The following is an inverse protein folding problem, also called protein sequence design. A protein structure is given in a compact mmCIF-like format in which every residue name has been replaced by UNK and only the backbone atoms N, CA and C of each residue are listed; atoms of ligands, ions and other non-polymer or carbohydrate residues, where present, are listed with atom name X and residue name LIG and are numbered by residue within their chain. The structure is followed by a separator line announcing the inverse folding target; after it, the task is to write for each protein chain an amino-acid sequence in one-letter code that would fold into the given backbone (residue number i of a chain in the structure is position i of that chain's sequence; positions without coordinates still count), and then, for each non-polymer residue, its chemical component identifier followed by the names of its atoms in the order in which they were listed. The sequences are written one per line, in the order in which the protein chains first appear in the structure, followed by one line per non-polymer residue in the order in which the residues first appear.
data_IF_117560272913
#
_entry.id   IF_117560272913
#
_cell.length_a   1.000
_cell.length_b   1.000
_cell.length_c   1.000
_cell.angle_alpha   90.00
_cell.angle_beta   90.00
_cell.angle_gamma   90.00
#
_symmetry.space_group_name_H-M   'P 1'
#
loop_
_entity.id
_entity.type
_entity.pdbx_description
1 polymer ?
#
# COMPACT_ATOMS: atom_id res chain seq x y z
N UNK A 1 21.88 -23.30 -0.23
CA UNK A 1 21.83 -21.64 -0.20
C UNK A 1 20.74 -21.93 0.96
N UNK A 2 20.89 -20.53 1.55
CA UNK A 2 19.45 -20.99 2.79
C UNK A 2 18.48 -20.41 1.92
N UNK A 3 17.22 -20.80 2.45
CA UNK A 3 15.94 -20.46 1.87
C UNK A 3 15.54 -19.02 2.02
N UNK A 4 16.15 -18.01 3.14
CA UNK A 4 15.84 -16.91 3.63
C UNK A 4 14.76 -17.02 4.58
N UNK A 5 14.21 -17.84 5.02
CA UNK A 5 13.09 -17.96 6.20
C UNK A 5 14.06 -18.07 7.41
N UNK A 6 13.06 -17.30 8.28
CA UNK A 6 13.17 -17.49 9.71
C UNK A 6 12.06 -17.10 10.35
N UNK A 7 12.13 -17.95 11.70
CA UNK A 7 11.22 -18.03 12.48
C UNK A 7 11.31 -17.13 13.41
N UNK A 8 9.91 -16.45 14.59
CA UNK A 8 9.95 -15.33 15.35
C UNK A 8 9.10 -16.09 16.39
N UNK A 9 9.80 -15.59 17.11
CA UNK A 9 8.73 -15.61 18.49
C UNK A 9 8.41 -14.65 18.77
N UNK A 10 7.23 -14.80 19.23
CA UNK A 10 6.20 -13.24 19.52
C UNK A 10 5.83 -13.47 20.84
N UNK A 11 5.76 -12.26 21.66
CA UNK A 11 5.31 -12.53 23.24
C UNK A 11 3.60 -13.22 22.62
N UNK A 12 2.72 -13.51 24.17
CA UNK A 12 1.54 -13.77 23.47
C UNK A 12 0.75 -12.34 23.65
N UNK A 13 1.05 -11.50 23.87
CA UNK A 13 0.15 -10.23 23.58
C UNK A 13 -0.03 -9.72 22.25
N UNK A 14 1.21 -9.79 21.40
CA UNK A 14 1.65 -9.48 20.40
C UNK A 14 1.48 -10.76 19.12
N UNK A 15 1.06 -12.05 19.64
CA UNK A 15 0.91 -13.15 19.14
C UNK A 15 -0.67 -12.78 18.95
N UNK A 16 -1.32 -12.43 19.76
CA UNK A 16 -3.12 -12.11 19.68
C UNK A 16 -3.37 -10.67 19.05
N UNK A 17 -2.58 -9.99 18.93
CA UNK A 17 -2.87 -8.28 18.35
C UNK A 17 -2.78 -8.84 17.02
N UNK A 18 -1.69 -9.46 16.83
CA UNK A 18 -1.58 -9.96 15.11
C UNK A 18 -2.59 -11.03 14.34
N UNK A 19 -2.53 -11.54 15.21
CA UNK A 19 -4.47 -12.55 14.64
C UNK A 19 -5.57 -12.08 14.74
N UNK A 20 -5.63 -11.46 15.39
CA UNK A 20 -6.80 -10.10 15.67
C UNK A 20 -6.90 -9.57 14.16
N UNK A 21 -5.72 -8.22 14.47
CA UNK A 21 -5.82 -7.90 13.15
C UNK A 21 -5.36 -8.09 11.46
N UNK A 22 -5.07 -9.43 11.07
CA UNK A 22 -4.97 -10.37 10.21
C UNK A 22 -6.30 -10.63 9.99
N UNK A 23 -7.34 -10.68 10.73
CA UNK A 23 -8.61 -12.00 10.99
C UNK A 23 -9.45 -10.33 10.17
N UNK A 24 -9.03 -9.25 11.11
CA UNK A 24 -10.08 -8.43 10.95
C UNK A 24 -9.85 -7.48 9.41
N UNK A 25 -9.21 -8.07 8.43
CA UNK A 25 -7.99 -7.70 7.20
C UNK A 25 -8.52 -8.93 5.57
N UNK A 26 -8.96 -9.64 7.16
CA UNK A 26 -9.38 -11.15 5.40
C UNK A 26 -7.63 -11.54 4.80
N UNK A 27 -6.72 -11.38 5.79
CA UNK A 27 -5.40 -12.02 5.46
C UNK A 27 -4.87 -13.19 6.37
N UNK A 28 -3.64 -13.55 6.20
CA UNK A 28 -3.32 -14.55 6.93
C UNK A 28 -1.92 -13.42 8.12
N UNK A 29 -1.88 -14.35 8.97
CA UNK A 29 -0.91 -13.42 10.47
C UNK A 29 0.33 -13.68 9.14
N UNK A 30 0.93 -14.53 8.88
CA UNK A 30 2.07 -14.43 7.98
C UNK A 30 2.05 -13.49 7.10
N UNK A 31 1.06 -12.81 6.29
CA UNK A 31 1.11 -11.90 5.11
C UNK A 31 1.01 -10.71 6.08
N UNK A 32 0.42 -10.74 6.99
CA UNK A 32 0.35 -9.10 8.32
C UNK A 32 1.98 -8.82 8.50
N UNK A 33 2.82 -9.68 8.85
CA UNK A 33 3.83 -9.96 9.60
C UNK A 33 4.98 -9.41 8.46
N UNK A 34 4.67 -10.63 7.43
CA UNK A 34 5.95 -9.46 6.20
C UNK A 34 5.52 -7.97 5.99
N UNK A 35 4.42 -7.75 6.03
CA UNK A 35 3.71 -6.30 5.62
C UNK A 35 4.50 -5.15 6.77
N UNK A 36 4.10 -5.87 7.89
CA UNK A 36 5.11 -5.05 9.14
C UNK A 36 6.22 -5.08 9.31
N UNK A 37 6.86 -6.19 8.99
CA UNK A 37 8.44 -5.98 8.97
C UNK A 37 8.94 -5.34 7.69
N UNK A 38 8.34 -5.50 6.33
CA UNK A 38 8.68 -5.01 5.47
C UNK A 38 8.77 -3.14 5.71
N UNK A 39 7.65 -2.87 6.27
CA UNK A 39 7.47 -1.31 6.79
C UNK A 39 7.96 -0.74 7.85
N UNK A 40 8.87 -2.04 8.44
CA UNK A 40 9.56 -1.68 9.80
C UNK A 40 11.06 -1.32 10.08
N UNK A 41 11.59 -2.17 8.68
CA UNK A 41 12.70 -2.67 7.81
C UNK A 41 12.91 -1.87 6.70
N UNK A 42 12.25 -0.92 6.46
CA UNK A 42 12.25 0.24 5.52
C UNK A 42 13.20 1.07 5.67
N UNK A 43 14.24 1.30 5.20
CA UNK A 43 14.92 2.42 5.23
C UNK A 43 14.86 3.22 4.42
N UNK A 44 14.60 4.42 4.27
CA UNK A 44 14.50 5.80 3.09
C UNK A 44 15.32 6.40 2.84
N UNK A 45 16.93 5.81 3.66
CA UNK A 45 18.26 6.32 3.42
C UNK A 45 18.84 5.61 2.24
N UNK A 46 18.74 4.25 2.30
CA UNK A 46 19.52 3.02 1.74
C UNK A 46 18.37 2.46 0.51
N UNK A 47 17.54 3.22 0.50
CA UNK A 47 16.42 2.63 -0.77
C UNK A 47 16.18 3.73 -2.24
N UNK A 48 17.25 2.70 -3.07
CA UNK A 48 16.90 3.67 -4.70
C UNK A 48 15.06 3.55 -5.16
N UNK A 49 15.05 4.96 -4.76
CA UNK A 49 13.66 5.56 -4.98
C UNK A 49 13.67 4.70 -7.33
N UNK A 50 12.46 4.85 -7.38
CA UNK A 50 12.24 3.97 -8.92
C UNK A 50 11.68 5.78 -9.34
N UNK A 51 12.53 6.65 -9.66
CA UNK A 51 11.97 8.29 -10.00
C UNK A 51 12.91 9.27 -8.65
N UNK A 52 12.58 10.10 -8.79
CA UNK A 52 13.03 11.04 -7.29
C UNK A 52 13.07 10.66 -5.76
N UNK A 53 13.70 10.94 -5.14
CA UNK A 53 13.05 10.64 -3.59
C UNK A 53 11.92 11.42 -3.33
N UNK A 54 10.59 11.15 -2.49
CA UNK A 54 9.42 11.92 -2.44
C UNK A 54 9.77 12.72 -1.10
N UNK A 55 10.81 12.72 -0.23
CA UNK A 55 11.33 13.57 0.39
C UNK A 55 12.26 14.61 0.18
N UNK A 56 12.80 14.59 -0.80
CA UNK A 56 13.41 15.83 -1.90
C UNK A 56 12.06 17.09 -1.99
N UNK A 57 11.69 17.66 -1.59
CA UNK A 57 11.14 18.63 -2.40
C UNK A 57 11.29 18.71 -4.07
N UNK A 58 10.74 18.47 -4.62
CA UNK A 58 10.69 18.83 -5.95
C UNK A 58 10.57 20.15 -6.28
N UNK A 59 11.48 20.81 -6.33
CA UNK A 59 11.89 22.20 -6.31
C UNK A 59 11.07 23.06 -7.38
N UNK A 60 10.60 22.37 -8.09
CA UNK A 60 10.02 22.82 -9.89
C UNK A 60 8.82 21.58 -10.13
N UNK A 61 7.91 21.49 -9.55
CA UNK A 61 6.65 21.42 -10.06
C UNK A 61 6.29 22.29 -10.80
N UNK A 62 6.43 22.56 -12.04
CA UNK A 62 5.38 23.09 -13.34
C UNK A 62 4.13 23.31 -12.16
N UNK A 63 3.27 24.54 -11.85
CA UNK A 63 1.72 24.68 -12.20
C UNK A 63 1.35 23.92 -12.96
N UNK A 64 0.61 22.85 -12.44
CA UNK A 64 -0.31 22.10 -12.90
C UNK A 64 -1.55 23.41 -13.89
N UNK A 65 -1.74 23.19 -14.98
CA UNK A 65 -2.26 24.19 -15.77
C UNK A 65 -4.02 22.98 -15.31
N UNK A 66 -4.44 23.46 -14.66
CA UNK A 66 -5.94 23.45 -14.07
C UNK A 66 -7.11 22.64 -15.39
N UNK A 67 -6.86 24.27 -16.33
CA UNK A 67 -7.52 24.48 -17.94
C UNK A 67 -7.60 23.45 -18.62
N UNK A 68 -6.57 22.12 -18.70
CA UNK A 68 -6.53 20.96 -19.20
C UNK A 68 -6.86 19.90 -18.75
N UNK A 69 -7.01 20.09 -17.33
CA UNK A 69 -7.81 18.81 -16.71
C UNK A 69 -9.60 18.75 -16.44
N UNK A 70 -9.35 17.42 -16.92
CA UNK A 70 -10.83 16.36 -17.14
C UNK A 70 -11.55 16.91 -15.51
N UNK A 71 -12.83 17.88 -15.71
CA UNK A 71 -13.40 17.95 -15.04
C UNK A 71 -13.92 16.84 -13.49
N UNK A 72 -13.92 17.00 -12.01
CA UNK A 72 -14.13 16.00 -11.48
C UNK A 72 -15.51 15.37 -11.71
N UNK A 73 -16.59 16.20 -11.93
CA UNK A 73 -17.98 15.59 -11.86
C UNK A 73 -17.80 14.47 -13.31
N UNK A 74 -17.28 14.26 -14.31
CA UNK A 74 -16.91 13.43 -15.34
C UNK A 74 -16.24 12.07 -15.25
N UNK A 75 -15.00 12.68 -14.33
CA UNK A 75 -14.03 11.33 -13.80
C UNK A 75 -14.71 10.76 -12.64
N UNK A 76 -15.62 11.26 -11.75
CA UNK A 76 -16.24 10.55 -10.31
C UNK A 76 -17.38 9.69 -11.53
N UNK A 77 -18.02 10.16 -12.59
CA UNK A 77 -19.01 9.28 -13.31
C UNK A 77 -18.70 8.30 -13.87
N UNK A 78 -17.23 8.51 -14.73
CA UNK A 78 -16.85 7.18 -15.37
C UNK A 78 -16.23 6.24 -14.17
N UNK A 79 -15.62 6.92 -13.19
CA UNK A 79 -15.35 5.92 -12.55
C UNK A 79 -15.89 4.77 -11.65
N UNK A 80 -17.60 5.90 -11.32
CA UNK A 80 -18.43 4.84 -10.68
C UNK A 80 -18.78 4.04 -11.58
N UNK A 81 -18.97 4.13 -12.82
CA UNK A 81 -19.38 3.28 -14.29
C UNK A 81 -18.35 1.82 -14.10
N UNK A 82 -16.94 2.66 -13.79
CA UNK A 82 -16.10 1.32 -14.29
C UNK A 82 -16.28 0.14 -12.77
N UNK A 83 -16.63 0.74 -11.53
CA UNK A 83 -16.86 0.14 -10.17
C UNK A 83 -17.66 -0.40 -10.10
N UNK A 84 -19.11 -0.02 -10.77
CA UNK A 84 -20.22 -1.05 -10.61
C UNK A 84 -19.98 -2.57 -12.18
N UNK A 85 -19.92 -1.78 -13.14
CA UNK A 85 -19.37 -3.48 -14.02
C UNK A 85 -17.91 -3.98 -13.27
N UNK A 86 -17.12 -3.65 -12.83
CA UNK A 86 -16.25 -4.61 -11.55
C UNK A 86 -16.90 -5.42 -10.72
N UNK A 87 -17.98 -5.07 -10.03
CA UNK A 87 -18.68 -5.81 -9.00
C UNK A 87 -19.66 -6.34 -9.70
N UNK A 88 -19.98 -5.67 -10.49
CA UNK A 88 -21.23 -6.96 -11.07
C UNK A 88 -20.48 -8.41 -11.71
N UNK A 89 -19.27 -7.88 -12.69
CA UNK A 89 -18.03 -9.40 -12.88
C UNK A 89 -17.98 -9.82 -11.58
N UNK A 90 -18.13 -9.56 -10.88
CA UNK A 90 -17.62 -10.05 -9.47
C UNK A 90 -18.32 -11.08 -8.55
N UNK A 91 -20.24 -10.69 -9.00
CA UNK A 91 -21.11 -10.84 -8.34
C UNK A 91 -21.76 -12.86 -9.05
#
# INVERSE_FOLDING_TARGET
MADGSTTLTLDETLSETLERRAASMGISSQELAEYVLTQSLFRYDDYTWIGDDPRQARDEEEPIDLSQCTPWDEVERDLRARLEARLAEKA
#
